data_IF_407010751626
#
_entry.id   IF_407010751626
#
_cell.length_a   1.000
_cell.length_b   1.000
_cell.length_c   1.000
_cell.angle_alpha   90.00
_cell.angle_beta   90.00
_cell.angle_gamma   90.00
#
_symmetry.space_group_name_H-M   'P 1'
#
loop_
_entity.id
_entity.type
_entity.pdbx_description
1 polymer ?
#
# COMPACT_ATOMS: atom_id res chain seq x y z
N UNK A 1 -11.85 -9.94 0.00
CA UNK A 1 -11.17 -9.71 1.16
C UNK A 1 -9.50 -10.25 0.77
N UNK A 2 -10.05 -12.42 0.66
CA UNK A 2 -9.06 -12.90 0.28
C UNK A 2 -8.22 -12.25 -0.90
N UNK A 3 -8.82 -12.12 -2.24
CA UNK A 3 -7.96 -11.84 -3.31
C UNK A 3 -7.17 -10.35 -3.21
N UNK A 4 -7.94 -9.67 -2.35
CA UNK A 4 -6.70 -8.22 -2.17
C UNK A 4 -5.93 -8.66 -1.48
N UNK A 5 -5.46 -10.08 -0.31
CA UNK A 5 -4.44 -10.22 0.38
C UNK A 5 -3.46 -10.34 -0.21
N UNK A 6 -4.17 -11.67 -1.77
CA UNK A 6 -2.83 -12.27 -2.50
C UNK A 6 -2.34 -10.87 -3.46
N UNK A 7 -3.27 -10.35 -4.06
CA UNK A 7 -2.76 -8.96 -4.89
C UNK A 7 -1.69 -8.11 -3.81
N UNK A 8 -2.11 -7.76 -2.90
CA UNK A 8 -1.00 -7.25 -1.81
C UNK A 8 -0.17 -7.79 -1.67
N UNK A 9 0.16 -9.20 -1.32
CA UNK A 9 1.43 -10.04 -1.25
C UNK A 9 2.28 -9.47 -2.55
N UNK A 10 1.69 -10.08 -3.82
CA UNK A 10 2.65 -10.13 -5.14
C UNK A 10 2.74 -8.78 -5.02
N UNK A 11 1.98 -7.99 -4.80
CA UNK A 11 2.47 -6.64 -5.10
C UNK A 11 3.70 -6.12 -4.11
N UNK A 12 3.81 -6.73 -2.80
CA UNK A 12 5.06 -6.47 -1.81
C UNK A 12 5.63 -7.22 -2.67
N UNK A 13 5.63 -8.83 -2.77
CA UNK A 13 6.97 -9.16 -3.49
C UNK A 13 7.73 -8.69 -4.81
N UNK A 14 6.58 -8.07 -5.81
CA UNK A 14 7.26 -7.76 -6.73
C UNK A 14 8.34 -6.07 -6.40
N UNK A 15 7.81 -5.48 -5.30
CA UNK A 15 8.52 -4.63 -4.79
C UNK A 15 9.68 -4.61 -4.22
N UNK A 16 10.20 -6.08 -3.69
CA UNK A 16 11.72 -6.17 -3.14
C UNK A 16 12.39 -6.14 -4.79
N UNK A 17 11.24 -7.14 -5.86
CA UNK A 17 12.08 -7.47 -6.92
C UNK A 17 13.16 -5.73 -7.52
N UNK A 18 11.95 -4.79 -7.45
CA UNK A 18 11.85 -3.20 -7.80
C UNK A 18 13.28 -3.16 -7.14
N UNK A 19 13.07 -3.10 -5.39
CA UNK A 19 14.05 -2.60 -4.84
C UNK A 19 15.63 -3.20 -5.14
N UNK A 20 15.70 -4.19 -5.74
CA UNK A 20 16.94 -5.05 -5.81
C UNK A 20 17.46 -4.28 -7.14
N UNK A 21 16.73 -4.09 -8.20
CA UNK A 21 17.54 -3.83 -9.77
C UNK A 21 17.70 -2.31 -9.63
N UNK A 22 16.76 -1.50 -9.27
CA UNK A 22 16.90 -0.09 -8.97
C UNK A 22 18.39 -0.12 -7.70
N UNK A 23 17.85 -0.41 -6.60
CA UNK A 23 19.63 -0.47 -6.21
C UNK A 23 20.80 -0.72 -7.15
N UNK A 24 20.78 -1.80 -8.08
CA UNK A 24 22.04 -2.36 -8.34
C UNK A 24 22.38 -1.42 -9.58
N UNK A 25 21.31 -0.72 -10.43
CA UNK A 25 21.89 0.36 -11.35
C UNK A 25 21.67 1.28 -10.24
N UNK A 26 21.02 2.04 -9.34
CA UNK A 26 21.94 3.60 -8.40
C UNK A 26 23.42 2.60 -8.04
N UNK A 27 23.56 1.84 -7.53
CA UNK A 27 24.66 1.79 -7.51
C UNK A 27 26.16 1.21 -7.96
N UNK A 28 26.02 1.34 -9.69
CA UNK A 28 26.66 1.01 -10.63
C UNK A 28 26.99 2.61 -11.14
N UNK A 29 25.96 3.95 -10.87
CA UNK A 29 25.42 5.11 -11.26
C UNK A 29 26.36 5.72 -10.65
N UNK A 30 26.32 5.89 -8.97
CA UNK A 30 26.11 6.10 -7.77
C UNK A 30 27.40 5.47 -6.82
N UNK A 31 28.62 4.85 -7.53
CA UNK A 31 28.96 3.66 -6.11
C UNK A 31 29.81 4.67 -4.71
N UNK A 32 30.04 6.12 -5.11
CA UNK A 32 30.35 6.47 -3.95
C UNK A 32 29.17 7.24 -2.71
N UNK A 33 28.13 6.76 -3.11
CA UNK A 33 26.89 7.47 -2.11
C UNK A 33 26.04 6.27 -1.92
N UNK A 34 26.60 5.45 -1.19
CA UNK A 34 25.82 3.81 -0.49
C UNK A 34 24.42 4.09 0.28
N UNK A 35 24.19 5.51 0.93
CA UNK A 35 23.45 5.86 1.45
C UNK A 35 22.13 6.42 0.65
N UNK A 36 22.63 7.15 -0.33
CA UNK A 36 21.50 7.84 -1.51
C UNK A 36 20.99 6.79 -2.36
N UNK A 37 21.82 5.74 -2.77
CA UNK A 37 21.33 4.94 -3.77
C UNK A 37 20.49 3.88 -3.11
N UNK A 38 20.35 3.47 -1.30
CA UNK A 38 19.83 2.92 -0.96
C UNK A 38 18.66 3.49 -0.91
N UNK A 39 18.23 4.79 -1.02
CA UNK A 39 16.82 5.95 -0.35
C UNK A 39 15.96 5.32 -1.49
N UNK A 40 16.91 5.92 -2.69
CA UNK A 40 16.52 5.91 -4.25
C UNK A 40 15.66 4.72 -4.26
N UNK A 41 16.12 3.47 -4.07
CA UNK A 41 15.83 1.83 -4.42
C UNK A 41 14.60 1.68 -3.48
N UNK A 42 14.51 2.40 -1.95
CA UNK A 42 13.31 2.34 -1.08
C UNK A 42 12.38 3.50 -1.77
N UNK A 43 12.64 4.40 -2.07
CA UNK A 43 11.49 4.74 -2.87
C UNK A 43 10.55 4.32 -3.87
N UNK A 44 11.57 4.03 -4.80
CA UNK A 44 11.13 3.45 -5.90
C UNK A 44 10.41 2.22 -5.53
N UNK A 45 11.03 1.47 -4.54
CA UNK A 45 9.82 0.25 -4.22
C UNK A 45 8.72 0.46 -3.67
N UNK A 46 8.85 1.48 -2.90
CA UNK A 46 7.08 2.08 -2.14
C UNK A 46 6.61 3.06 -3.16
N UNK A 47 6.72 3.39 -3.95
CA UNK A 47 5.88 4.46 -5.38
C UNK A 47 5.17 3.32 -5.74
N UNK A 48 6.22 2.79 -6.90
CA UNK A 48 5.73 1.40 -7.15
C UNK A 48 4.76 0.23 -6.45
N UNK A 49 5.31 0.16 -5.65
CA UNK A 49 3.37 -0.76 -4.55
C UNK A 49 2.36 0.33 -4.28
N UNK A 50 2.67 1.45 -3.97
CA UNK A 50 1.72 2.17 -3.57
C UNK A 50 0.60 2.30 -5.32
N UNK A 51 1.30 2.16 -6.17
CA UNK A 51 0.57 2.55 -7.49
C UNK A 51 0.22 1.28 -7.91
N UNK A 52 0.66 0.31 -8.00
CA UNK A 52 0.27 -0.85 -7.74
C UNK A 52 -0.97 -1.41 -6.82
N UNK A 53 -0.78 -1.18 -6.22
CA UNK A 53 -1.49 -1.34 -5.12
C UNK A 53 -3.17 -0.62 -5.11
N UNK A 54 -3.14 0.44 -5.54
CA UNK A 54 -3.94 1.75 -5.86
C UNK A 54 -4.90 1.13 -7.37
N UNK A 55 -3.92 0.46 -8.08
CA UNK A 55 -4.65 0.72 -9.58
C UNK A 55 -5.39 -0.99 -9.71
N UNK A 56 -4.55 -1.58 -9.09
CA UNK A 56 -4.68 -3.19 -9.34
C UNK A 56 -5.42 -4.14 -8.03
N UNK A 57 -4.89 -3.88 -6.65
CA UNK A 57 -5.36 -4.11 -5.13
C UNK A 57 -6.60 -3.54 -5.34
N UNK A 58 -6.78 -2.48 -5.26
CA UNK A 58 -7.68 -1.60 -4.64
C UNK A 58 -8.60 -0.72 -5.81
N UNK A 59 -8.02 -0.69 -6.89
CA UNK A 59 -8.97 -0.10 -7.99
C UNK A 59 -9.22 1.16 -7.75
N UNK A 60 -8.35 2.23 -7.10
CA UNK A 60 -8.62 3.57 -7.15
C UNK A 60 -7.82 4.38 -7.57
N UNK A 61 -7.94 5.57 -7.95
CA UNK A 61 -6.97 6.49 -8.34
C UNK A 61 -5.99 6.91 -7.38
N UNK A 62 -4.38 6.97 -7.98
CA UNK A 62 -3.38 7.24 -6.94
C UNK A 62 -3.79 8.74 -6.33
N UNK A 63 -3.48 8.96 -5.21
CA UNK A 63 -3.37 10.40 -4.39
C UNK A 63 -2.45 10.49 -4.05
N UNK A 64 -2.03 12.36 -3.74
CA UNK A 64 -0.51 12.61 -3.07
C UNK A 64 -0.69 12.22 -1.55
N UNK A 65 -2.08 12.57 -1.26
CA UNK A 65 -2.35 11.91 0.38
C UNK A 65 -2.76 10.54 0.25
N UNK A 66 -2.95 9.65 -0.58
CA UNK A 66 -2.80 8.46 -0.06
C UNK A 66 -1.48 7.77 -0.17
N UNK A 67 -0.51 8.54 -1.12
CA UNK A 67 0.82 8.31 -1.10
C UNK A 67 1.59 8.63 -0.01
N UNK A 68 1.17 9.48 0.73
CA UNK A 68 1.86 9.79 1.94
C UNK A 68 1.18 9.22 3.19
N UNK A 69 0.38 8.85 3.54
CA UNK A 69 -0.68 7.94 3.91
C UNK A 69 0.11 6.05 3.97
N UNK A 70 0.33 5.77 2.71
CA UNK A 70 1.19 4.50 2.43
C UNK A 70 2.36 4.49 3.01
N UNK A 71 3.28 5.22 2.51
CA UNK A 71 4.88 5.69 3.68
C UNK A 71 4.27 5.15 5.05
N UNK A 72 3.30 6.21 5.04
CA UNK A 72 3.44 5.65 7.10
C UNK A 72 3.19 4.46 7.42
N UNK A 73 2.20 4.28 6.55
CA UNK A 73 1.72 2.65 6.94
C UNK A 73 3.09 1.78 6.47
N UNK A 74 3.94 2.03 5.46
CA UNK A 74 5.23 1.04 5.02
C UNK A 74 5.81 1.35 6.07
N UNK A 75 6.32 2.29 6.82
CA UNK A 75 7.33 3.22 7.74
C UNK A 75 7.10 2.55 8.97
N UNK A 76 5.96 2.08 9.77
CA UNK A 76 5.00 1.72 10.73
C UNK A 76 5.33 0.01 10.06
N UNK A 77 5.16 -0.80 9.32
CA UNK A 77 5.41 -1.58 9.00
C UNK A 77 6.96 -2.17 9.38
N UNK A 78 7.57 -1.37 8.93
CA UNK A 78 9.03 -1.57 9.19
C UNK A 78 9.96 -1.43 10.89
N UNK A 79 9.02 -0.44 11.38
CA UNK A 79 8.72 -0.27 12.99
C UNK A 79 8.42 -1.60 13.65
N UNK A 80 7.72 -2.19 13.22
CA UNK A 80 7.02 -3.69 13.63
C UNK A 80 8.11 -4.55 12.96
N UNK A 81 8.52 -5.19 11.95
CA UNK A 81 9.19 -5.90 11.57
C UNK A 81 10.61 -5.67 12.41
N UNK A 82 10.74 -4.61 12.33
CA UNK A 82 12.40 -4.44 13.51
C UNK A 82 12.01 -4.71 14.95
N UNK A 83 10.92 -4.32 15.14
CA UNK A 83 10.88 -4.78 16.73
C UNK A 83 10.80 -6.31 17.35
N UNK A 84 9.71 -6.90 16.40
CA UNK A 84 9.81 -8.41 16.14
C UNK A 84 10.96 -8.89 16.21
N UNK A 85 11.93 -8.46 15.46
CA UNK A 85 12.80 -9.61 14.56
C UNK A 85 13.75 -9.10 16.12
N UNK A 86 14.40 -7.95 16.33
CA UNK A 86 14.90 -7.66 17.75
C UNK A 86 14.35 -8.49 19.08
N UNK A 87 13.10 -8.44 19.55
CA UNK A 87 12.35 -9.36 20.02
C UNK A 87 12.97 -10.89 19.99
N UNK A 88 12.39 -11.08 18.98
CA UNK A 88 13.32 -12.67 18.80
C UNK A 88 14.62 -12.83 19.05
N UNK A 89 15.30 -11.99 18.43
CA UNK A 89 16.75 -12.67 18.37
C UNK A 89 17.25 -12.29 19.85
N UNK A 90 16.57 -11.29 21.02
CA UNK A 90 17.18 -11.07 21.98
C UNK A 90 16.67 -12.03 22.63
N UNK A 91 15.62 -13.59 22.43
CA UNK A 91 15.51 -14.31 23.24
C UNK A 91 16.31 -15.77 22.66
N UNK A 92 17.31 -15.72 21.65
CA UNK A 92 18.46 -16.29 20.77
C UNK A 92 17.94 -17.41 19.82
N UNK A 93 16.71 -16.61 19.17
CA UNK A 93 16.12 -17.15 18.08
C UNK A 93 17.47 -16.85 16.51
N UNK A 94 17.75 -18.17 15.98
CA UNK A 94 18.22 -17.37 14.90
C UNK A 94 17.47 -16.59 14.19
N UNK A 95 18.62 -16.21 13.47
CA UNK A 95 18.13 -14.58 12.79
C UNK A 95 17.22 -15.32 11.50
N UNK A 96 17.06 -16.26 10.94
CA UNK A 96 16.40 -16.42 9.71
C UNK A 96 15.18 -16.76 10.16
N UNK A 97 14.98 -18.05 11.31
CA UNK A 97 13.54 -17.64 11.91
C UNK A 97 12.86 -16.23 12.64
N UNK A 98 13.99 -15.77 12.77
CA UNK A 98 13.24 -14.49 13.33
C UNK A 98 12.91 -13.64 12.13
N UNK A 99 13.39 -13.65 11.03
CA UNK A 99 12.97 -12.88 9.91
C UNK A 99 11.33 -13.32 9.19
N UNK A 100 11.85 -14.72 9.43
CA UNK A 100 10.55 -15.10 8.57
C UNK A 100 9.33 -15.16 9.25
N UNK A 101 9.28 -14.62 10.49
CA UNK A 101 8.07 -14.38 11.84
C UNK A 101 8.05 -12.95 11.39
N UNK A 102 9.09 -12.49 11.27
CA UNK A 102 8.55 -11.00 11.18
C UNK A 102 8.23 -9.75 9.67
N UNK A 103 8.26 -10.43 8.97
CA UNK A 103 7.85 -9.92 7.64
C UNK A 103 6.38 -10.28 7.53
N UNK A 104 5.98 -11.16 7.78
CA UNK A 104 4.50 -11.64 7.57
C UNK A 104 3.87 -10.78 8.12
N UNK A 105 4.15 -10.75 9.47
CA UNK A 105 3.50 -10.33 10.63
C UNK A 105 3.32 -8.53 10.41
N UNK A 106 4.79 -7.97 9.92
CA UNK A 106 4.52 -6.92 9.32
C UNK A 106 4.00 -6.58 8.21
N UNK A 107 3.90 -7.43 7.16
CA UNK A 107 3.09 -7.06 6.02
C UNK A 107 1.41 -7.50 6.34
N UNK A 108 0.92 -8.49 7.23
CA UNK A 108 -0.32 -8.81 7.47
C UNK A 108 -1.13 -7.05 8.41
N UNK A 109 0.17 -6.53 8.84
CA UNK A 109 -0.74 -5.09 10.08
C UNK A 109 -0.51 -3.83 8.77
N UNK A 110 0.53 -4.07 7.89
CA UNK A 110 0.59 -2.94 6.61
C UNK A 110 -0.60 -3.24 5.91
N UNK A 111 -1.13 -4.65 5.33
CA UNK A 111 -2.42 -4.74 4.35
C UNK A 111 -3.59 -4.35 5.49
N UNK A 112 -3.90 -4.46 6.62
CA UNK A 112 -4.89 -4.42 7.55
C UNK A 112 -5.11 -2.85 7.57
N UNK A 113 -4.18 -1.99 7.76
CA UNK A 113 -4.26 -0.65 7.90
C UNK A 113 -3.95 -0.13 6.48
N UNK A 114 -4.05 -0.72 5.55
CA UNK A 114 -3.93 -0.23 4.12
C UNK A 114 -5.24 0.11 3.69
N UNK A 115 -6.20 -1.39 4.00
CA UNK A 115 -7.45 -1.62 3.88
C UNK A 115 -8.22 -0.76 4.60
N UNK A 116 -7.99 -0.32 6.23
CA UNK A 116 -8.76 0.11 6.70
C UNK A 116 -8.63 1.80 6.90
N UNK A 117 -7.43 2.27 6.41
CA UNK A 117 -7.14 3.68 6.80
C UNK A 117 -6.60 4.55 4.92
N UNK A 118 -5.88 3.91 4.37
CA UNK A 118 -5.66 4.42 3.16
C UNK A 118 -6.46 4.31 2.16
N UNK A 119 -7.33 3.40 1.90
CA UNK A 119 -8.43 2.89 0.89
C UNK A 119 -9.55 3.03 1.68
N UNK A 120 -9.72 3.07 2.65
CA UNK A 120 -11.73 3.61 3.15
C UNK A 120 -12.18 3.98 2.61
N UNK A 121 -12.11 5.14 2.91
CA UNK A 121 -12.35 6.54 2.16
C UNK A 121 -13.51 6.62 1.07
N UNK A 122 -12.86 5.67 0.12
CA UNK A 122 -13.14 6.24 -1.31
C UNK A 122 -14.28 4.94 -1.91
N UNK A 123 -14.42 3.98 -0.68
CA UNK A 123 -15.46 2.92 -1.21
C UNK A 123 -16.46 3.32 -0.69
N UNK A 124 -16.60 4.10 0.06
CA UNK A 124 -18.09 4.84 1.30
C UNK A 124 -18.20 5.75 -0.31
N UNK A 125 -17.71 6.51 -0.82
CA UNK A 125 -18.17 7.71 -1.97
C UNK A 125 -18.68 6.65 -3.29
N UNK A 126 -17.93 5.83 -3.48
CA UNK A 126 -18.67 4.69 -4.88
C UNK A 126 -19.62 4.18 -4.32
N UNK A 127 -20.35 3.37 -3.36
CA UNK A 127 -21.27 2.87 -2.59
C UNK A 127 -22.04 3.97 -2.41
N UNK A 128 -21.86 5.04 -1.86
CA UNK A 128 -22.56 6.38 -1.96
C UNK A 128 -23.54 6.98 -3.04
N UNK A 129 -22.67 6.95 -4.33
CA UNK A 129 -22.96 7.19 -5.88
C UNK A 129 -23.62 6.48 -6.54
N UNK A 130 -23.83 4.84 -6.29
CA UNK A 130 -24.23 3.76 -6.79
C UNK A 130 -25.77 3.80 -6.31
N UNK A 131 -26.05 3.98 -5.37
CA UNK A 131 -27.07 3.95 -4.62
C UNK A 131 -28.25 5.37 -4.56
N UNK A 132 -27.84 6.49 -5.12
CA UNK A 132 -28.60 7.37 -4.97
C UNK A 132 -28.33 8.05 -6.48
N UNK A 133 -29.33 7.04 -7.87
CA UNK A 133 -29.34 7.55 -9.29
C UNK A 133 -29.83 9.05 -9.11
N UNK A 134 -29.07 9.62 -10.36
CA UNK A 134 -29.43 11.43 -10.36
C UNK A 134 -31.14 11.23 -10.65
N UNK A 135 -31.46 11.63 -9.29
CA UNK A 135 -33.12 11.79 -9.62
C UNK A 135 -33.59 12.55 -10.76
N UNK A 136 -33.55 12.76 -12.05
CA UNK A 136 -34.05 13.41 -12.96
C UNK A 136 -35.20 14.45 -12.16
N UNK A 137 -35.01 15.60 -12.58
CA UNK A 137 -36.25 16.27 -12.51
C UNK A 137 -37.82 15.55 -12.35
N UNK A 138 -38.30 15.42 -11.68
CA UNK A 138 -39.90 15.47 -12.09
C UNK A 138 -40.51 16.05 -12.78
N UNK A 139 -40.86 15.83 -14.50
CA UNK A 139 -41.40 16.68 -15.14
C UNK A 139 -42.95 17.18 -14.18
N UNK A 140 -42.89 18.84 -13.66
CA UNK A 140 -44.04 19.83 -13.57
C UNK A 140 -45.07 19.23 -14.60
N UNK A 141 -45.91 18.37 -14.25
CA UNK A 141 -47.35 17.97 -14.56
C UNK A 141 -48.18 19.17 -14.68
N UNK A 142 -48.06 20.20 -14.88
CA UNK A 142 -48.96 21.32 -15.12
C UNK A 142 -49.49 20.99 -16.00
N UNK A 143 -50.83 19.89 -16.05
CA UNK A 143 -51.94 19.50 -16.56
C UNK A 143 -53.30 20.05 -16.17
N UNK A 144 -53.64 20.72 -16.86
CA UNK A 144 -55.17 20.82 -16.83
C UNK A 144 -55.57 22.26 -15.95
N UNK A 145 -56.58 23.14 -16.01
CA UNK A 145 -57.60 22.97 -16.60
C UNK A 145 -57.89 24.70 -17.33
N UNK A 146 -58.99 24.71 -18.32
CA UNK A 146 -59.64 25.53 -19.20
C UNK A 146 -59.81 27.14 -18.55
#
# INVERSE_FOLDING_TARGET
>A
MLRKIIFYGIVGASGVAVNIVVLTIARWLLPHFPTLTYLIAVEASIVTNYLLNARLTFRQPPSWRGMGEYNVVTAFGAVVQTAIYRYLLGRGWHYIWADLLAIPFATAIGFVLSLLWVFRRREEATEHADVDPPRAPRPQRSGSDR
#
